data_IF_055471186933
#
_entry.id   IF_055471186933
#
_cell.length_a   1.000
_cell.length_b   1.000
_cell.length_c   1.000
_cell.angle_alpha   90.00
_cell.angle_beta   90.00
_cell.angle_gamma   90.00
#
_symmetry.space_group_name_H-M   'P 1'
#
loop_
_entity.id
_entity.type
_entity.pdbx_description
1 polymer ?
#
# COMPACT_ATOMS: atom_id res chain seq x y z
N UNK A 1 -12.89 -0.99 -2.12
CA UNK A 1 -11.98 -0.34 -2.01
C UNK A 1 -10.87 0.56 -1.76
N UNK A 2 -9.70 0.88 -1.99
CA UNK A 2 -8.60 -0.51 -2.72
C UNK A 2 -7.57 -0.19 -2.34
N UNK A 3 -7.09 -1.80 -2.31
CA UNK A 3 -5.77 -1.59 -2.17
C UNK A 3 -5.24 -2.86 -3.23
N UNK A 4 -6.25 -3.08 -3.82
CA UNK A 4 -5.69 -4.97 -5.08
C UNK A 4 -4.52 -4.50 -5.72
N UNK A 5 -3.68 -3.81 -5.75
CA UNK A 5 -2.27 -3.75 -6.06
C UNK A 5 -0.73 -3.55 -5.06
N UNK A 6 -1.25 -4.63 -4.59
CA UNK A 6 0.28 -4.99 -3.45
C UNK A 6 0.56 -6.62 -3.16
N UNK A 7 -0.01 -7.41 -3.80
CA UNK A 7 0.16 -8.64 -3.21
C UNK A 7 0.86 -9.46 -4.07
N UNK A 8 1.64 -9.55 -5.31
CA UNK A 8 2.85 -10.24 -6.02
C UNK A 8 3.53 -9.36 -6.39
N UNK A 9 4.74 -9.20 -5.98
CA UNK A 9 6.15 -9.19 -5.85
C UNK A 9 6.93 -9.81 -4.97
N UNK A 10 6.29 -10.65 -4.46
CA UNK A 10 7.53 -12.09 -3.96
C UNK A 10 7.77 -12.53 -4.91
N UNK A 11 9.19 -12.91 -4.73
CA UNK A 11 10.22 -13.63 -5.62
C UNK A 11 9.75 -14.67 -6.99
N UNK A 12 8.41 -15.17 -6.91
CA UNK A 12 7.54 -15.36 -8.00
C UNK A 12 7.59 -14.63 -9.02
N UNK A 13 7.24 -13.53 -9.05
CA UNK A 13 7.02 -12.03 -10.11
C UNK A 13 7.99 -11.50 -10.60
N UNK A 14 8.80 -11.47 -10.25
CA UNK A 14 10.87 -11.34 -10.60
C UNK A 14 10.85 -12.59 -11.42
N UNK A 15 10.67 -14.13 -11.41
CA UNK A 15 10.53 -14.57 -12.65
C UNK A 15 9.83 -14.82 -13.57
N UNK A 16 8.98 -14.09 -13.47
CA UNK A 16 7.13 -14.27 -14.19
C UNK A 16 7.70 -13.46 -15.47
N UNK A 17 8.39 -11.95 -14.62
CA UNK A 17 9.09 -10.64 -15.13
C UNK A 17 10.06 -11.47 -16.67
N UNK A 18 11.03 -12.40 -16.26
CA UNK A 18 12.11 -12.45 -16.84
C UNK A 18 11.30 -13.81 -17.97
N UNK A 19 10.29 -14.00 -17.92
CA UNK A 19 9.24 -14.95 -18.59
C UNK A 19 8.11 -14.42 -19.78
N UNK A 20 8.27 -13.41 -19.42
CA UNK A 20 7.65 -12.54 -20.13
C UNK A 20 8.50 -11.90 -21.76
N UNK A 21 7.68 -12.04 -22.75
CA UNK A 21 8.33 -11.00 -24.11
C UNK A 21 8.56 -9.86 -23.58
N UNK A 22 8.92 -8.98 -24.10
CA UNK A 22 9.29 -7.55 -24.00
C UNK A 22 8.25 -6.34 -24.23
N UNK A 23 7.77 -6.84 -24.79
CA UNK A 23 6.43 -6.33 -25.66
C UNK A 23 5.16 -5.88 -24.38
N UNK A 24 4.71 -7.35 -24.02
CA UNK A 24 3.96 -7.64 -23.16
C UNK A 24 4.53 -7.36 -21.48
N UNK A 25 5.49 -6.95 -21.51
CA UNK A 25 6.02 -6.52 -19.96
C UNK A 25 5.64 -5.20 -20.03
N UNK A 26 6.03 -4.33 -20.80
CA UNK A 26 5.64 -2.55 -20.69
C UNK A 26 4.24 -2.68 -20.74
N UNK A 27 3.43 -3.29 -21.20
CA UNK A 27 1.57 -2.85 -21.62
C UNK A 27 1.53 -3.76 -19.79
N UNK A 28 1.68 -4.69 -19.04
CA UNK A 28 1.72 -4.90 -17.90
C UNK A 28 1.96 -3.76 -16.97
N UNK A 29 3.13 -3.48 -17.11
CA UNK A 29 3.44 -2.21 -15.91
C UNK A 29 2.41 -1.52 -16.42
N UNK A 30 2.17 -0.54 -17.35
CA UNK A 30 1.66 0.07 -18.10
C UNK A 30 -0.15 0.19 -16.79
N UNK A 31 -0.18 -0.75 -17.21
CA UNK A 31 -1.61 -1.40 -16.41
C UNK A 31 -1.90 -1.06 -14.83
N UNK A 32 -0.44 -1.51 -14.27
CA UNK A 32 -0.68 -1.22 -13.04
C UNK A 32 -0.58 0.44 -12.64
N UNK A 33 0.11 0.97 -13.58
CA UNK A 33 -0.13 2.39 -13.17
C UNK A 33 -1.42 3.23 -13.65
N UNK A 34 -2.33 3.03 -13.22
CA UNK A 34 -3.45 3.37 -13.26
C UNK A 34 -3.96 4.75 -12.40
N UNK A 35 -4.89 5.85 -12.82
CA UNK A 35 -5.19 7.09 -12.31
C UNK A 35 -5.57 6.72 -11.04
N UNK A 36 -6.41 5.29 -10.56
CA UNK A 36 -7.22 5.26 -9.72
C UNK A 36 -6.24 4.28 -8.73
N UNK A 37 -4.89 4.66 -8.82
CA UNK A 37 -3.49 3.87 -8.24
C UNK A 37 -2.99 5.25 -7.47
N UNK A 38 -3.25 5.34 -6.02
CA UNK A 38 -2.77 5.93 -5.34
C UNK A 38 -1.14 6.06 -4.74
N UNK A 39 -0.38 5.02 -4.83
CA UNK A 39 0.79 4.70 -4.95
C UNK A 39 1.18 3.50 -5.54
N UNK A 40 2.64 2.96 -5.82
CA UNK A 40 3.20 1.72 -5.49
C UNK A 40 4.74 1.57 -4.77
N UNK A 41 4.71 0.19 -4.26
CA UNK A 41 5.65 0.79 -3.02
C UNK A 41 6.35 -0.87 -3.40
N UNK A 42 7.88 -0.54 -3.72
CA UNK A 42 8.44 -2.05 -3.67
C UNK A 42 8.87 -2.26 -2.52
N UNK A 43 8.51 -3.24 -1.94
CA UNK A 43 9.08 -3.75 -0.84
C UNK A 43 10.41 -4.71 -0.43
N UNK A 44 11.19 -5.17 0.06
CA UNK A 44 12.47 -5.49 -0.01
C UNK A 44 13.61 -4.92 -0.55
N UNK A 45 13.96 -4.07 -0.62
CA UNK A 45 14.82 -3.48 -1.22
C UNK A 45 15.11 -3.61 -2.39
N UNK A 46 14.19 -4.21 -3.03
CA UNK A 46 14.02 -4.24 -5.08
C UNK A 46 13.89 -3.21 -5.60
N UNK A 47 15.09 -3.62 -6.54
CA UNK A 47 15.00 -2.13 -7.55
C UNK A 47 14.39 -2.38 -8.88
N UNK A 48 13.38 -1.23 -8.74
CA UNK A 48 11.92 -1.42 -9.73
C UNK A 48 12.85 -1.47 -10.68
N UNK A 49 12.40 -2.07 -12.02
CA UNK A 49 12.37 -2.16 -12.88
C UNK A 49 12.47 -0.84 -13.93
N UNK A 50 13.75 -0.29 -15.24
CA UNK A 50 13.37 0.91 -15.56
C UNK A 50 11.94 1.12 -16.28
N UNK A 51 11.02 -0.07 -16.75
CA UNK A 51 9.58 0.14 -17.04
C UNK A 51 8.56 0.73 -16.21
N UNK A 52 8.80 -0.10 -14.83
CA UNK A 52 8.12 0.42 -13.77
C UNK A 52 8.54 1.94 -13.63
N UNK A 53 9.47 2.57 -13.44
CA UNK A 53 9.87 3.78 -13.22
C UNK A 53 9.59 4.91 -14.28
N UNK A 54 9.54 4.07 -15.78
CA UNK A 54 9.03 5.05 -16.73
C UNK A 54 7.72 5.53 -16.92
N UNK A 55 7.03 4.09 -16.64
CA UNK A 55 5.21 4.34 -16.73
C UNK A 55 5.42 5.10 -15.12
N UNK A 56 5.35 5.28 -14.09
CA UNK A 56 5.13 5.95 -12.91
C UNK A 56 5.63 7.10 -12.91
N UNK A 57 6.46 7.60 -13.91
CA UNK A 57 6.69 9.21 -14.17
C UNK A 57 6.04 9.45 -15.26
N UNK A 58 5.30 8.46 -16.24
CA UNK A 58 4.24 8.99 -17.55
C UNK A 58 3.18 9.21 -17.01
N UNK A 59 2.43 8.80 -16.13
CA UNK A 59 0.87 8.37 -15.03
C UNK A 59 1.08 9.35 -13.76
N UNK A 60 2.21 9.98 -13.75
CA UNK A 60 2.30 10.74 -12.52
C UNK A 60 1.80 9.87 -10.54
N UNK A 61 2.07 8.46 -10.66
CA UNK A 61 2.09 7.53 -9.71
C UNK A 61 2.90 7.29 -8.88
N UNK A 62 2.95 7.74 -7.38
CA UNK A 62 4.41 7.49 -6.70
C UNK A 62 4.79 6.58 -6.50
N UNK A 63 6.06 6.30 -6.98
CA UNK A 63 6.88 5.07 -6.89
C UNK A 63 7.95 5.14 -5.34
N UNK A 64 7.78 4.21 -4.36
CA UNK A 64 8.39 4.31 -3.17
C UNK A 64 9.12 3.00 -2.97
N UNK A 65 10.40 2.90 -2.22
CA UNK A 65 11.06 1.78 -2.46
C UNK A 65 11.05 1.63 -0.71
N UNK A 66 11.07 0.30 -0.25
CA UNK A 66 11.04 -0.11 1.33
C UNK A 66 12.09 -1.31 1.55
N UNK A 67 12.69 -1.45 2.64
CA UNK A 67 13.34 -2.63 2.85
C UNK A 67 12.88 -3.09 3.96
N UNK A 68 11.57 -3.13 4.50
CA UNK A 68 10.26 -3.54 5.22
C UNK A 68 10.15 -5.11 4.33
N UNK A 69 9.13 -6.01 5.09
CA UNK A 69 8.91 -6.86 4.48
C UNK A 69 7.04 -6.94 4.06
N UNK A 70 6.75 -7.13 2.94
CA UNK A 70 5.45 -7.08 2.20
C UNK A 70 4.42 -7.38 3.58
N UNK A 71 4.31 -8.22 4.21
CA UNK A 71 3.61 -8.49 5.09
C UNK A 71 3.02 -7.18 6.06
N UNK A 72 4.94 -7.01 6.77
CA UNK A 72 4.79 -6.14 8.04
C UNK A 72 4.25 -5.03 7.56
N UNK A 73 4.95 -4.07 5.74
CA UNK A 73 4.56 -3.24 5.60
C UNK A 73 2.67 -2.68 5.70
N UNK A 74 2.67 -3.84 4.91
CA UNK A 74 0.66 -3.72 4.68
C UNK A 74 0.10 -3.66 6.03
N UNK A 75 0.77 -4.39 7.11
CA UNK A 75 0.38 -4.50 8.56
C UNK A 75 0.07 -2.61 8.78
N UNK A 76 1.04 -2.55 8.89
CA UNK A 76 1.22 -0.81 9.31
C UNK A 76 0.58 0.20 8.34
N UNK A 77 0.33 -0.28 7.00
CA UNK A 77 -0.22 0.24 6.61
C UNK A 77 -1.86 0.32 6.55
N UNK A 78 -2.32 -0.83 6.76
CA UNK A 78 -4.00 -0.70 7.35
C UNK A 78 -4.34 -0.22 8.43
N UNK A 79 -3.31 -0.46 9.53
CA UNK A 79 -3.29 0.00 10.68
C UNK A 79 -3.70 1.62 10.76
N UNK A 80 -2.84 2.15 9.99
CA UNK A 80 -2.26 3.63 9.67
C UNK A 80 -4.20 4.12 8.90
N UNK A 81 -4.31 3.57 7.58
CA UNK A 81 -5.41 3.85 6.90
C UNK A 81 -6.61 3.74 7.62
N UNK A 82 -6.70 2.74 8.38
CA UNK A 82 -8.04 2.54 9.03
C UNK A 82 -8.32 3.45 10.55
N UNK A 83 -6.87 3.92 11.26
CA UNK A 83 -7.05 5.16 12.52
C UNK A 83 -7.43 6.27 11.11
N UNK A 84 -6.96 6.22 10.22
CA UNK A 84 -7.23 7.65 9.46
C UNK A 84 -8.44 7.92 8.77
N UNK A 85 -8.80 6.25 8.33
CA UNK A 85 -10.10 6.65 7.82
C UNK A 85 -11.21 6.41 8.32
N UNK A 86 -10.97 6.69 9.88
CA UNK A 86 -12.03 5.75 10.98
C UNK A 86 -12.95 7.16 11.02
N UNK A 87 -14.47 7.05 10.89
CA UNK A 87 -15.93 7.40 11.20
C UNK A 87 -15.27 7.69 12.49
N UNK A 88 -15.16 9.42 12.80
CA UNK A 88 -15.11 9.83 13.94
C UNK A 88 -16.17 10.17 14.26
N UNK A 89 -16.78 10.15 15.40
CA UNK A 89 -18.55 10.78 16.26
C UNK A 89 -18.01 11.29 17.54
N UNK A 90 -18.83 12.57 17.33
CA UNK A 90 -18.37 13.19 19.15
C UNK A 90 -19.54 12.90 20.26
N UNK A 91 -19.00 12.66 21.26
CA UNK A 91 -20.14 12.20 22.17
C UNK A 91 -19.98 13.13 23.43
N UNK A 92 -20.91 13.77 23.99
CA UNK A 92 -20.72 14.39 25.08
C UNK A 92 -20.56 13.11 26.09
N UNK A 93 -19.47 13.32 27.21
CA UNK A 93 -19.07 12.37 28.12
C UNK A 93 -17.68 12.51 28.32
N UNK A 94 -17.17 11.86 29.46
CA UNK A 94 -16.05 12.24 30.23
C UNK A 94 -15.53 10.71 29.91
N UNK A 95 -14.59 10.41 28.73
CA UNK A 95 -13.55 9.17 28.89
C UNK A 95 -12.51 9.25 30.37
N UNK A 96 -12.68 8.45 30.70
CA UNK A 96 -11.68 7.81 31.65
C UNK A 96 -11.08 6.47 32.07
N UNK A 97 -9.64 6.42 32.51
CA UNK A 97 -8.67 5.33 32.64
C UNK A 97 -8.92 4.72 34.16
N UNK A 98 -9.11 3.17 33.96
CA UNK A 98 -9.76 2.62 35.83
C UNK A 98 -8.75 1.58 35.53
N UNK A 99 -7.67 1.17 36.13
CA UNK A 99 -6.74 0.07 35.87
C UNK A 99 -6.63 -0.40 34.56
N UNK A 100 -6.63 0.49 33.65
CA UNK A 100 -6.17 0.27 32.03
C UNK A 100 -7.49 -0.08 31.27
N UNK A 101 -8.53 0.10 32.24
CA UNK A 101 -9.84 -0.44 31.38
C UNK A 101 -10.45 1.57 31.14
N UNK A 102 -10.56 1.61 29.73
CA UNK A 102 -11.23 2.84 29.38
C UNK A 102 -12.42 2.53 29.32
N UNK A 103 -13.20 3.66 30.37
CA UNK A 103 -14.60 4.11 31.03
C UNK A 103 -15.17 4.88 30.38
N UNK A 104 -16.20 5.00 29.11
CA UNK A 104 -17.02 6.17 28.71
C UNK A 104 -17.95 6.37 29.90
N UNK A 105 -18.01 7.38 30.54
CA UNK A 105 -18.79 7.97 31.12
C UNK A 105 -19.92 9.39 30.46
N UNK A 106 -21.17 9.09 30.61
CA UNK A 106 -22.00 9.71 29.07
C UNK A 106 -23.09 9.94 30.53
N UNK A 107 -23.73 11.49 30.12
CA UNK A 107 -24.96 11.66 30.69
C UNK A 107 -26.14 11.15 30.71
#
# INVERSE_FOLDING_TARGET
>A
MPLTVFSYWEQRNYLFYNLLPDEERKGRMRKLCRPETPAIIVTRDLEPPEELIQAATELETPLITSTIATTQLMGRLTTFLEHELARTTSLHGVLVDVYGVGVLIYW
#
